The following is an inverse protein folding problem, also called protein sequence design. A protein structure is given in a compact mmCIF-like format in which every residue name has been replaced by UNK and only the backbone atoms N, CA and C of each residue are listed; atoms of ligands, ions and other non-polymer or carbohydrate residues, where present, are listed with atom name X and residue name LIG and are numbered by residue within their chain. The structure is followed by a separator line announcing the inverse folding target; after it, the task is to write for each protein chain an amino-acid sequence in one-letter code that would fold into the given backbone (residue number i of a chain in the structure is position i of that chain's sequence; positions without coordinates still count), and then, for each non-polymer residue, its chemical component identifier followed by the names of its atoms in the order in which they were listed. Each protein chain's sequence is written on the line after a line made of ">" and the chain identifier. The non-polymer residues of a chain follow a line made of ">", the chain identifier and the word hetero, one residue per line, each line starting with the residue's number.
data_IF_445853614220
#
_entry.id   IF_445853614220
#
_cell.length_a   1.000
_cell.length_b   1.000
_cell.length_c   1.000
_cell.angle_alpha   90.00
_cell.angle_beta   90.00
_cell.angle_gamma   90.00
#
_symmetry.space_group_name_H-M   'P 1'
#
loop_
_entity.id
_entity.type
_entity.pdbx_description
1 polymer ?
#
# COMPACT_ATOMS: atom_id res chain seq x y z
N UNK A 1 6.17 2.33 -8.88
CA UNK A 1 7.24 1.91 -8.31
C UNK A 1 6.83 -0.14 -7.46
N UNK A 2 7.35 -0.54 -7.80
CA UNK A 2 6.96 -2.22 -6.89
C UNK A 2 7.68 -2.45 -5.80
N UNK A 3 7.83 -2.80 -5.16
CA UNK A 3 8.38 -2.48 -3.38
C UNK A 3 8.13 -4.23 -3.28
N UNK A 4 7.37 -4.80 -3.22
CA UNK A 4 7.36 -6.37 -3.08
C UNK A 4 6.32 -7.18 -4.46
N UNK A 5 6.84 -8.31 -4.37
CA UNK A 5 5.92 -9.39 -4.94
C UNK A 5 6.10 -10.99 -4.57
N UNK A 6 5.00 -11.57 -4.98
CA UNK A 6 5.46 -13.27 -5.06
C UNK A 6 4.63 -13.68 -5.76
N UNK A 7 4.38 -14.87 -5.54
CA UNK A 7 3.57 -15.77 -7.10
C UNK A 7 2.09 -15.12 -7.26
N UNK A 8 1.61 -14.70 -6.10
CA UNK A 8 -0.06 -14.47 -6.06
C UNK A 8 -0.10 -12.75 -5.88
N UNK A 9 0.56 -12.09 -5.55
CA UNK A 9 0.27 -10.64 -4.95
C UNK A 9 1.72 -9.67 -5.18
N UNK A 10 1.12 -8.40 -5.28
CA UNK A 10 2.49 -7.49 -6.01
C UNK A 10 2.14 -6.18 -4.84
N UNK A 11 2.73 -5.46 -4.21
CA UNK A 11 2.61 -4.09 -3.45
C UNK A 11 3.78 -3.40 -4.17
N UNK A 12 3.23 -2.23 -4.28
CA UNK A 12 3.65 -0.77 -5.11
C UNK A 12 3.09 0.60 -4.27
N UNK A 13 3.90 1.59 -4.41
CA UNK A 13 3.93 2.98 -4.45
C UNK A 13 2.54 3.60 -4.89
N UNK A 14 1.36 3.71 -4.36
CA UNK A 14 0.51 4.57 -5.11
C UNK A 14 1.07 6.20 -5.46
N UNK A 15 -0.10 6.08 -6.98
CA UNK A 15 0.76 7.25 -8.05
C UNK A 15 0.64 8.50 -7.00
N UNK A 16 -0.97 8.55 -6.72
CA UNK A 16 -1.50 9.61 -5.97
C UNK A 16 -1.60 9.53 -4.42
N UNK A 17 0.00 9.59 -3.87
CA UNK A 17 -0.07 9.11 -2.04
C UNK A 17 -0.82 10.54 -1.59
N UNK A 18 -1.16 9.73 -0.47
CA UNK A 18 -1.63 10.68 0.38
C UNK A 18 -0.42 11.32 1.14
N UNK A 19 0.31 10.58 1.11
CA UNK A 19 1.41 10.86 2.36
C UNK A 19 3.00 9.65 1.47
N UNK A 20 4.17 10.17 2.17
CA UNK A 20 5.44 9.47 1.59
C UNK A 20 5.12 7.58 1.91
N UNK A 21 5.32 6.85 1.59
CA UNK A 21 5.45 5.30 1.36
C UNK A 21 3.97 5.30 1.38
N UNK A 22 2.97 6.06 0.95
CA UNK A 22 1.32 4.94 0.49
C UNK A 22 1.33 4.01 -0.45
N UNK A 23 1.54 3.26 0.02
CA UNK A 23 1.37 1.39 -0.49
C UNK A 23 0.08 0.98 -0.78
N UNK A 24 0.01 0.44 -2.21
CA UNK A 24 -0.64 -0.35 -2.63
C UNK A 24 -0.59 -1.75 -2.45
N UNK A 25 -1.06 -2.35 -2.02
CA UNK A 25 -0.88 -4.44 -2.07
C UNK A 25 -2.14 -4.85 -2.68
N UNK A 26 -2.12 -5.32 -3.23
CA UNK A 26 -3.09 -6.27 -4.68
C UNK A 26 -2.53 -7.51 -4.89
N UNK A 27 -3.76 -8.40 -5.32
CA UNK A 27 -3.57 -9.87 -6.01
C UNK A 27 -3.19 -9.16 -7.36
N UNK A 28 -2.23 -10.56 -7.96
CA UNK A 28 -2.32 -10.35 -9.54
C UNK A 28 -3.08 -10.95 -10.07
N UNK A 29 -4.16 -11.32 -9.55
CA UNK A 29 -5.64 -12.14 -9.89
C UNK A 29 -6.64 -10.80 -9.99
N UNK A 30 -7.22 -11.06 -11.33
CA UNK A 30 -8.40 -9.99 -11.50
C UNK A 30 -9.50 -10.09 -10.33
N UNK A 31 -9.73 -9.70 -9.59
CA UNK A 31 -10.55 -9.78 -8.75
C UNK A 31 -11.24 -8.05 -8.29
N UNK A 32 -12.89 -7.45 -8.17
CA UNK A 32 -12.62 -6.32 -7.94
C UNK A 32 -12.71 -5.86 -6.46
N UNK A 33 -13.49 -6.49 -6.11
CA UNK A 33 -13.53 -6.13 -4.52
C UNK A 33 -12.61 -7.60 -3.78
N UNK A 34 -12.16 -6.46 -2.36
CA UNK A 34 -11.19 -7.90 -1.64
C UNK A 34 -12.30 -8.84 -1.24
N UNK A 35 -13.67 -8.84 -0.89
CA UNK A 35 -14.37 -9.99 -0.66
C UNK A 35 -15.24 -10.80 -1.20
N UNK A 36 -14.79 -10.67 -2.53
CA UNK A 36 -14.81 -11.42 -3.79
C UNK A 36 -13.72 -12.76 -3.60
N UNK A 37 -12.42 -12.34 -2.92
CA UNK A 37 -11.58 -13.16 -3.22
C UNK A 37 -11.96 -14.72 -2.33
N UNK A 38 -11.45 -15.83 -2.70
CA UNK A 38 -12.12 -16.56 -2.13
C UNK A 38 -11.13 -16.72 0.01
N UNK A 39 -11.52 -17.53 0.59
CA UNK A 39 -10.95 -17.70 1.70
C UNK A 39 -9.34 -17.47 2.07
N UNK A 40 -8.68 -18.20 1.44
CA UNK A 40 -7.25 -18.56 1.29
C UNK A 40 -6.46 -17.39 0.66
N UNK A 41 -7.18 -17.24 -0.55
CA UNK A 41 -6.46 -15.90 -0.87
C UNK A 41 -6.65 -14.63 -0.08
N UNK A 42 -7.79 -14.12 0.21
CA UNK A 42 -8.11 -13.07 1.35
C UNK A 42 -6.90 -13.49 2.76
N UNK A 43 -6.57 -14.28 3.07
CA UNK A 43 -6.27 -14.10 4.04
C UNK A 43 -4.61 -14.22 3.84
N UNK A 44 -4.21 -14.40 2.61
CA UNK A 44 -2.76 -14.75 2.24
C UNK A 44 -2.59 -13.43 1.65
N UNK A 45 -3.33 -12.17 1.36
CA UNK A 45 -3.29 -11.14 0.89
C UNK A 45 -2.79 -10.06 2.03
N UNK A 46 -3.94 -10.22 3.13
CA UNK A 46 -3.57 -10.00 4.43
C UNK A 46 -2.14 -10.23 4.79
N UNK A 47 -2.02 -11.48 5.03
CA UNK A 47 -0.37 -12.15 5.33
C UNK A 47 0.48 -11.16 4.28
N UNK A 48 0.05 -11.25 3.59
CA UNK A 48 1.35 -10.00 2.34
C UNK A 48 1.20 -8.72 2.85
N UNK A 49 0.25 -8.23 3.09
CA UNK A 49 0.11 -6.96 3.27
C UNK A 49 0.88 -6.63 4.61
N UNK A 50 0.72 -7.56 5.58
CA UNK A 50 1.53 -7.64 6.92
C UNK A 50 3.03 -7.32 7.16
N UNK A 51 3.34 -7.86 6.18
CA UNK A 51 4.56 -7.76 5.83
C UNK A 51 5.27 -6.78 5.02
N UNK A 52 4.77 -6.24 4.42
CA UNK A 52 4.65 -4.88 3.69
C UNK A 52 4.46 -4.08 4.67
N UNK A 53 3.95 -4.06 5.40
CA UNK A 53 3.64 -2.48 6.15
C UNK A 53 4.94 -2.76 7.25
N UNK A 54 5.01 -4.03 7.94
CA UNK A 54 6.80 -3.65 8.26
C UNK A 54 7.68 -3.01 7.63
N UNK A 55 7.99 -3.37 6.43
CA UNK A 55 8.93 -3.09 5.45
C UNK A 55 8.77 -1.41 5.01
N UNK A 56 7.60 -0.89 4.90
CA UNK A 56 6.59 0.56 4.85
C UNK A 56 7.62 1.43 6.35
N UNK A 57 7.03 0.44 7.54
CA UNK A 57 7.24 1.50 8.71
C UNK A 57 8.96 1.30 9.03
N UNK A 58 9.60 0.27 8.81
CA UNK A 58 11.03 0.56 8.67
C UNK A 58 12.08 1.79 8.14
N UNK A 59 10.85 1.55 6.77
CA UNK A 59 11.63 2.43 5.51
C UNK A 59 11.04 3.85 6.23
N UNK A 60 10.10 3.97 6.66
CA UNK A 60 9.04 5.64 6.28
C UNK A 60 9.06 5.90 8.03
N UNK A 61 9.81 6.47 8.47
CA UNK A 61 9.14 6.50 10.31
C UNK A 61 8.22 7.14 10.38
N UNK A 62 7.43 6.72 11.32
CA UNK A 62 5.45 6.68 11.50
C UNK A 62 5.78 6.51 12.91
N UNK A 63 4.40 6.73 13.29
CA UNK A 63 4.01 6.28 14.73
C UNK A 63 3.17 4.93 14.25
N UNK A 64 2.20 4.50 13.39
CA UNK A 64 1.50 3.77 12.77
C UNK A 64 1.57 3.37 11.18
N UNK A 65 1.50 2.13 10.78
CA UNK A 65 0.79 2.27 9.12
C UNK A 65 -0.67 1.66 9.69
N UNK A 66 -1.50 2.98 8.78
CA UNK A 66 -2.72 2.37 8.73
C UNK A 66 -2.86 1.49 7.85
N UNK A 67 -4.08 1.51 7.87
CA UNK A 67 -4.84 0.46 6.85
C UNK A 67 -6.06 0.84 6.45
N UNK A 68 -6.73 0.83 4.84
CA UNK A 68 -7.86 1.46 4.50
C UNK A 68 -7.83 0.27 3.38
N UNK A 69 -9.57 -0.06 3.11
CA UNK A 69 -9.99 -0.87 1.95
C UNK A 69 -11.15 -0.03 1.87
N UNK A 70 -11.03 0.45 0.52
CA UNK A 70 -12.32 1.47 0.02
C UNK A 70 -12.80 1.00 -1.38
N UNK A 71 -12.29 0.45 -2.55
CA UNK A 71 -12.55 0.18 -3.93
C UNK A 71 -13.72 1.06 -4.18
N UNK A 72 -13.73 2.20 -4.24
CA UNK A 72 -14.60 3.02 -5.04
C UNK A 72 -14.00 3.62 -6.33
N UNK A 73 -12.51 3.79 -6.23
CA UNK A 73 -11.51 4.66 -7.25
C UNK A 73 -10.91 3.65 -8.53
N UNK A 74 -10.84 2.49 -7.94
CA UNK A 74 -10.58 1.52 -8.91
C UNK A 74 -11.09 0.23 -9.00
N UNK A 75 -12.07 -0.34 -10.05
CA UNK A 75 -12.21 -1.84 -9.68
C UNK A 75 -10.93 -2.78 -9.75
N UNK A 76 -10.54 -3.24 -9.16
CA UNK A 76 -9.23 -4.12 -8.13
C UNK A 76 -9.10 -4.37 -7.12
N UNK A 77 -9.41 -5.20 -6.18
CA UNK A 77 -9.19 -5.32 -4.82
C UNK A 77 -7.65 -5.16 -4.14
N UNK A 78 -8.04 -3.94 -3.57
CA UNK A 78 -6.11 -3.33 -3.20
C UNK A 78 -6.53 -3.13 -1.63
N UNK A 79 -5.21 -2.77 -0.94
CA UNK A 79 -5.33 -2.82 0.84
C UNK A 79 -4.14 -1.69 0.51
N UNK A 80 -5.05 -0.36 1.14
CA UNK A 80 -3.77 0.63 1.37
C UNK A 80 -3.12 0.42 2.71
N UNK A 81 -1.83 0.96 2.47
CA UNK A 81 -1.10 0.67 3.68
C UNK A 81 -0.50 1.98 3.66
N UNK A 82 -0.48 2.94 4.75
CA UNK A 82 -0.44 4.56 4.61
C UNK A 82 0.33 4.89 6.24
N UNK A 83 1.54 5.32 6.05
CA UNK A 83 2.31 5.98 7.07
C UNK A 83 1.77 6.92 7.68
N UNK A 84 1.29 6.60 9.21
CA UNK A 84 0.17 7.71 10.20
C UNK A 84 1.20 8.29 11.18
N UNK A 85 1.08 9.84 11.11
CA UNK A 85 1.82 10.44 12.39
C UNK A 85 0.12 11.23 13.18
N UNK A 86 -0.60 11.38 12.54
CA UNK A 86 -1.91 11.28 12.95
C UNK A 86 -2.75 11.02 12.20
N UNK A 87 -4.01 11.42 12.34
CA UNK A 87 -5.06 10.61 12.35
C UNK A 87 -5.61 11.54 10.83
N UNK A 88 -5.52 12.79 10.79
CA UNK A 88 -5.91 13.16 9.38
C UNK A 88 -5.25 12.96 7.91
N UNK A 89 -3.74 12.23 8.78
CA UNK A 89 -2.93 11.79 6.91
C UNK A 89 -3.88 10.58 6.11
N UNK A 90 -4.91 10.04 6.82
CA UNK A 90 -5.39 9.11 6.33
C UNK A 90 -7.09 9.37 5.92
N UNK A 91 -6.91 10.76 5.30
CA UNK A 91 -8.05 11.39 4.85
C UNK A 91 -8.16 11.38 3.42
N UNK A 92 -8.99 10.73 2.86
CA UNK A 92 -9.19 10.71 1.35
C UNK A 92 -9.20 11.90 0.50
N UNK A 93 -9.83 12.79 1.33
CA UNK A 93 -10.32 13.90 0.70
C UNK A 93 -8.79 15.17 0.69
N UNK A 94 -7.65 14.67 1.41
CA UNK A 94 -6.30 15.61 1.56
C UNK A 94 -5.88 15.79 -0.36
N UNK A 95 -5.08 16.64 -0.59
CA UNK A 95 -4.71 16.90 -1.92
C UNK A 95 -3.57 15.81 -2.11
N UNK A 96 -3.11 15.26 -2.66
CA UNK A 96 -2.56 14.53 -3.06
C UNK A 96 -0.90 14.70 -3.28
N UNK A 97 0.19 14.10 -3.00
CA UNK A 97 1.42 14.48 -2.68
C UNK A 97 1.64 14.49 -4.51
N UNK A 98 2.61 15.23 -4.95
CA UNK A 98 3.74 15.01 -6.33
C UNK A 98 4.79 15.32 -5.89
N UNK A 99 5.06 13.72 -6.18
CA UNK A 99 6.19 13.53 -5.56
C UNK A 99 6.94 13.33 -7.06
N UNK A 100 8.17 14.02 -7.12
CA UNK A 100 9.09 13.90 -8.44
C UNK A 100 9.74 12.20 -8.54
N UNK A 101 10.02 12.02 -9.97
CA UNK A 101 10.61 10.33 -10.17
C UNK A 101 11.58 10.29 -9.27
N UNK A 102 12.73 10.78 -8.90
CA UNK A 102 13.52 10.65 -7.76
C UNK A 102 13.24 10.47 -6.09
N UNK A 103 12.23 11.12 -5.87
CA UNK A 103 11.17 10.48 -4.64
C UNK A 103 10.80 9.57 -4.40
N UNK A 104 9.80 9.18 -5.46
CA UNK A 104 9.59 7.65 -5.67
C UNK A 104 10.32 7.03 -5.61
N UNK A 105 11.93 7.20 -6.47
CA UNK A 105 12.85 5.52 -6.59
C UNK A 105 13.42 5.84 -5.10
N UNK A 106 13.75 6.84 -4.37
CA UNK A 106 14.72 6.68 -3.00
C UNK A 106 13.52 6.12 -2.26
N UNK A 107 11.69 6.28 -2.20
CA UNK A 107 11.05 5.67 -1.31
C UNK A 107 11.22 4.23 -1.56
N UNK A 108 10.86 3.88 -2.15
CA UNK A 108 10.87 2.49 -3.48
C UNK A 108 12.49 1.65 -3.11
N UNK A 109 13.66 2.52 -2.97
CA UNK A 109 14.46 1.56 -2.37
C UNK A 109 15.11 1.51 -1.00
N UNK A 110 14.48 2.73 -0.31
CA UNK A 110 14.23 2.69 1.20
C UNK A 110 13.46 1.34 1.53
N UNK A 111 12.46 1.28 0.92
CA UNK A 111 11.73 0.06 1.43
C UNK A 111 11.81 -1.05 1.12
N UNK A 112 12.15 -1.27 0.15
CA UNK A 112 13.22 -2.77 -0.71
C UNK A 112 14.16 -3.55 0.46
N UNK A 113 14.82 -2.36 1.04
CA UNK A 113 16.18 -2.78 1.36
C UNK A 113 15.69 -2.76 3.37
N UNK A 114 14.65 -2.40 3.50
CA UNK A 114 13.93 -2.39 5.03
C UNK A 114 13.95 -3.84 5.44
#
# INVERSE_FOLDING_TARGET
>A
YKIAENDDFVAFLDAMPLVKGHTLVVPKKEVDLIFDLDSEEYKNLWGFAQDVAKKVKNAIPCVRVGVAVVGLEVPHAHIHLIPLNKVEDMNFKNERLKLSVEEYTDIQNSIINS
#
